data_IF_479851420071
#
_entry.id   IF_479851420071
#
_cell.length_a   1.000
_cell.length_b   1.000
_cell.length_c   1.000
_cell.angle_alpha   90.00
_cell.angle_beta   90.00
_cell.angle_gamma   90.00
#
_symmetry.space_group_name_H-M   'P 1'
#
loop_
_entity.id
_entity.type
_entity.pdbx_description
1 polymer ?
#
# COMPACT_ATOMS: atom_id res chain seq x y z
N UNK A 1 -26.45 14.99 10.76
CA UNK A 1 -24.94 15.28 10.29
C UNK A 1 -24.33 15.43 12.23
N UNK A 2 -23.89 14.22 12.68
CA UNK A 2 -24.03 13.79 14.00
C UNK A 2 -22.90 15.24 14.78
N UNK A 3 -23.01 15.83 15.60
CA UNK A 3 -22.02 16.68 16.32
C UNK A 3 -20.64 15.94 16.84
N UNK A 4 -20.16 14.85 16.66
CA UNK A 4 -19.49 13.43 17.67
C UNK A 4 -17.82 14.38 16.45
N UNK A 5 -17.21 14.13 17.88
CA UNK A 5 -15.76 14.04 17.55
C UNK A 5 -15.04 12.99 16.72
N UNK A 6 -14.31 12.61 16.14
CA UNK A 6 -13.48 12.25 14.96
C UNK A 6 -11.98 12.62 15.35
N UNK A 7 -11.18 11.09 15.03
CA UNK A 7 -9.89 11.38 15.00
C UNK A 7 -9.24 11.75 13.77
N UNK A 8 -8.85 12.92 13.77
CA UNK A 8 -8.25 13.58 12.35
C UNK A 8 -6.78 13.10 12.29
N UNK A 9 -6.05 13.54 13.07
CA UNK A 9 -4.57 12.53 13.29
C UNK A 9 -3.93 12.55 14.66
N UNK A 10 -2.95 11.33 14.55
CA UNK A 10 -2.43 11.30 15.79
C UNK A 10 -0.95 11.93 15.62
N UNK A 11 -0.77 12.82 17.04
CA UNK A 11 0.86 13.31 16.43
C UNK A 11 1.83 13.83 17.74
N UNK A 12 2.36 13.68 17.59
CA UNK A 12 3.63 14.40 18.53
C UNK A 12 3.25 15.80 19.00
N UNK A 13 3.07 15.99 20.86
CA UNK A 13 2.70 16.87 21.20
C UNK A 13 3.06 18.45 20.16
N UNK A 14 4.34 18.89 19.97
CA UNK A 14 4.40 19.75 19.29
C UNK A 14 3.95 19.83 17.96
N UNK A 15 3.80 18.94 16.88
CA UNK A 15 2.88 18.43 16.00
C UNK A 15 1.19 19.10 15.67
N UNK A 16 0.85 18.74 17.22
CA UNK A 16 -0.23 18.44 17.41
C UNK A 16 -0.83 20.34 17.83
N UNK A 17 -0.17 20.49 18.74
CA UNK A 17 -0.55 21.72 18.91
C UNK A 17 -0.23 22.59 17.54
N UNK A 18 0.42 22.82 16.73
CA UNK A 18 0.51 23.09 15.66
C UNK A 18 -0.57 23.38 14.92
N UNK A 19 -0.81 21.75 14.52
CA UNK A 19 -2.24 21.63 13.67
C UNK A 19 -3.79 22.28 14.23
N UNK A 20 -3.69 22.09 15.75
CA UNK A 20 -4.25 22.73 16.44
C UNK A 20 -4.49 24.05 16.25
N UNK A 21 -3.93 24.48 15.96
CA UNK A 21 -3.60 26.68 15.82
C UNK A 21 -3.53 26.48 14.65
N UNK A 22 -3.23 26.09 13.76
CA UNK A 22 -4.11 25.98 12.82
C UNK A 22 -5.37 25.98 12.00
N UNK A 23 -5.71 25.01 12.49
CA UNK A 23 -7.33 24.89 12.37
C UNK A 23 -8.46 25.33 13.56
N UNK A 24 -7.59 25.95 14.40
CA UNK A 24 -8.72 27.08 15.30
C UNK A 24 -8.06 28.04 14.66
N UNK A 25 -7.22 29.02 14.08
CA UNK A 25 -7.35 29.97 13.10
C UNK A 25 -8.22 29.90 12.46
N UNK A 26 -8.99 28.82 11.17
CA UNK A 26 -9.68 29.14 10.18
C UNK A 26 -11.02 28.37 11.18
N UNK A 27 -11.46 28.40 12.23
CA UNK A 27 -12.82 28.35 12.93
C UNK A 27 -12.77 27.02 13.34
N UNK A 28 -12.07 26.30 13.29
CA UNK A 28 -12.56 24.88 13.49
C UNK A 28 -12.19 24.36 15.29
N UNK A 29 -13.35 23.75 15.39
CA UNK A 29 -12.75 23.43 17.23
C UNK A 29 -11.70 21.96 17.18
N UNK A 30 -10.92 22.25 18.25
CA UNK A 30 -9.94 21.17 18.12
C UNK A 30 -9.78 20.81 19.32
N UNK A 31 -9.77 19.66 19.58
CA UNK A 31 -9.79 18.76 21.04
C UNK A 31 -8.35 17.69 20.95
N UNK A 32 -7.66 17.61 21.95
CA UNK A 32 -6.48 17.21 21.86
C UNK A 32 -6.84 16.47 23.12
N UNK A 33 -6.28 14.77 22.82
CA UNK A 33 -6.43 14.02 24.02
C UNK A 33 -5.29 13.07 23.83
N UNK A 34 -4.90 12.84 25.05
CA UNK A 34 -3.68 11.72 24.87
C UNK A 34 -3.59 10.40 24.51
N UNK A 35 -2.76 9.71 23.80
CA UNK A 35 -3.25 8.22 23.46
C UNK A 35 -2.97 7.80 24.82
N UNK A 36 -3.36 6.84 25.37
CA UNK A 36 -3.09 5.60 26.10
C UNK A 36 -2.90 4.65 25.72
N UNK A 37 -0.94 4.42 25.51
CA UNK A 37 -0.37 3.43 24.52
C UNK A 37 0.93 3.09 25.68
N UNK A 38 1.29 1.69 26.03
CA UNK A 38 2.55 1.34 26.40
C UNK A 38 4.28 1.53 26.27
N UNK A 39 4.06 2.56 25.18
CA UNK A 39 4.76 3.11 24.96
C UNK A 39 5.72 4.57 25.35
N UNK A 40 7.24 4.73 25.06
CA UNK A 40 7.55 5.85 25.94
C UNK A 40 7.04 7.68 25.37
N UNK A 41 6.71 7.58 24.08
CA UNK A 41 6.62 8.81 23.36
C UNK A 41 4.67 9.24 23.77
N UNK A 42 4.94 10.39 24.39
CA UNK A 42 3.92 11.26 24.82
C UNK A 42 3.00 11.19 23.22
N UNK A 43 2.22 11.14 22.83
CA UNK A 43 1.66 10.91 21.70
C UNK A 43 -0.05 12.29 22.09
N UNK A 44 -0.49 12.46 21.02
CA UNK A 44 -2.19 13.31 20.87
C UNK A 44 -2.61 12.94 19.89
N UNK A 45 -3.92 12.87 20.12
CA UNK A 45 -5.03 12.75 19.31
C UNK A 45 -5.55 13.74 19.10
N UNK A 46 -5.36 14.41 17.96
CA UNK A 46 -6.20 15.30 17.34
C UNK A 46 -7.38 15.10 16.76
N UNK A 47 -8.40 15.82 17.36
CA UNK A 47 -10.13 15.48 17.44
C UNK A 47 -10.99 16.69 16.81
N UNK A 48 -11.47 16.68 16.11
CA UNK A 48 -12.55 17.45 15.57
C UNK A 48 -14.03 17.14 15.34
N UNK A 49 -14.86 18.56 14.96
CA UNK A 49 -16.04 17.93 14.93
C UNK A 49 -16.10 17.01 13.07
N UNK A 50 -17.25 16.25 13.33
CA UNK A 50 -17.22 15.28 12.34
C UNK A 50 -17.63 16.58 10.63
N UNK A 51 -18.42 17.29 11.27
CA UNK A 51 -18.97 18.72 10.24
C UNK A 51 -18.06 19.06 9.50
N UNK A 52 -17.07 19.23 10.67
CA UNK A 52 -16.16 20.29 10.41
C UNK A 52 -14.42 19.28 8.85
N UNK A 53 -15.02 18.25 9.07
CA UNK A 53 -13.49 17.26 8.70
C UNK A 53 -13.51 17.80 7.00
N UNK A 54 -14.26 18.53 6.51
CA UNK A 54 -14.01 18.61 4.88
C UNK A 54 -13.31 20.38 4.78
N UNK A 55 -13.40 21.29 5.70
CA UNK A 55 -13.04 22.23 6.15
C UNK A 55 -11.26 21.73 6.67
N UNK A 56 -11.35 20.86 7.54
CA UNK A 56 -9.98 21.11 7.85
C UNK A 56 -8.92 20.21 7.27
N UNK A 57 -9.55 19.11 6.14
CA UNK A 57 -8.25 18.65 5.23
C UNK A 57 -7.84 19.91 4.44
N UNK A 58 -9.13 20.58 3.59
CA UNK A 58 -8.34 21.86 2.62
C UNK A 58 -7.43 22.39 3.76
N UNK A 59 -7.57 22.94 4.63
CA UNK A 59 -6.73 23.49 5.76
C UNK A 59 -5.43 22.99 5.49
N UNK A 60 -5.23 21.37 5.75
CA UNK A 60 -3.96 21.12 5.98
C UNK A 60 -3.35 21.08 4.25
N UNK A 61 -4.31 20.53 3.34
CA UNK A 61 -4.09 20.55 2.30
C UNK A 61 -3.27 21.93 1.48
N UNK A 62 -3.91 23.09 1.57
CA UNK A 62 -3.60 24.23 1.21
C UNK A 62 -2.64 24.64 1.96
N UNK A 63 -1.82 24.31 3.64
CA UNK A 63 -0.36 25.21 3.99
C UNK A 63 0.54 23.77 3.41
N UNK A 64 0.07 22.94 3.00
CA UNK A 64 1.07 21.71 2.67
C UNK A 64 1.56 20.99 4.49
N UNK A 65 1.10 21.12 5.28
CA UNK A 65 1.51 21.07 6.34
C UNK A 65 2.04 19.52 6.56
N UNK A 66 3.19 19.84 7.33
CA UNK A 66 4.62 18.38 7.39
C UNK A 66 4.26 17.82 6.02
N UNK A 67 4.71 18.42 5.20
CA UNK A 67 5.33 18.67 3.66
C UNK A 67 6.87 17.88 4.06
N UNK A 68 7.76 17.53 3.76
CA UNK A 68 9.13 16.92 4.58
C UNK A 68 9.74 17.87 3.11
N UNK A 69 9.23 18.37 2.22
CA UNK A 69 10.00 19.15 1.53
C UNK A 69 10.72 20.61 2.36
N UNK A 70 9.96 20.89 3.41
CA UNK A 70 10.13 21.65 4.09
C UNK A 70 11.03 21.32 5.26
N UNK A 71 12.26 22.11 5.40
CA UNK A 71 13.62 21.99 6.59
C UNK A 71 13.12 21.75 7.82
N UNK A 72 11.61 21.86 8.35
CA UNK A 72 11.42 22.18 9.79
C UNK A 72 10.85 21.00 10.35
N UNK A 73 9.90 20.36 8.83
CA UNK A 73 9.35 19.27 8.98
C UNK A 73 10.14 17.92 9.47
N UNK A 74 12.04 17.37 9.09
CA UNK A 74 12.65 16.48 9.53
C UNK A 74 12.90 17.00 10.76
N UNK A 75 12.68 18.02 11.62
CA UNK A 75 12.99 18.84 12.93
C UNK A 75 12.16 18.06 14.19
N UNK A 76 11.14 17.28 13.64
CA UNK A 76 9.84 16.78 14.34
C UNK A 76 9.44 15.57 13.87
N UNK A 77 10.47 14.97 12.99
CA UNK A 77 10.29 13.75 12.70
C UNK A 77 10.66 12.83 14.45
N UNK A 78 9.59 11.88 14.41
CA UNK A 78 10.08 11.19 15.62
C UNK A 78 10.85 10.01 14.73
N UNK A 79 11.24 9.57 13.94
CA UNK A 79 11.62 8.50 13.52
C UNK A 79 10.73 7.37 12.74
N UNK A 80 9.89 7.21 13.70
CA UNK A 80 9.08 5.89 13.24
C UNK A 80 8.68 6.22 11.20
N UNK A 81 8.67 5.03 11.34
CA UNK A 81 8.09 3.89 9.60
C UNK A 81 7.40 5.18 9.21
N UNK A 82 6.70 4.83 7.79
CA UNK A 82 5.94 5.30 6.98
C UNK A 82 5.21 4.32 6.41
N UNK A 83 3.56 3.85 6.11
CA UNK A 83 3.36 2.95 5.46
C UNK A 83 2.29 4.27 4.54
N UNK A 84 2.30 4.11 3.63
CA UNK A 84 1.33 5.10 2.77
C UNK A 84 0.30 4.11 1.83
N UNK A 85 -0.92 3.92 2.38
CA UNK A 85 -2.01 3.39 1.64
C UNK A 85 -2.97 4.40 0.45
N UNK A 86 -3.01 4.00 -0.51
CA UNK A 86 -3.81 4.28 -1.75
C UNK A 86 -4.89 3.77 -1.67
N UNK A 87 -5.87 4.70 -1.61
CA UNK A 87 -7.60 4.09 -1.39
C UNK A 87 -8.48 4.60 -2.50
N UNK A 88 -9.28 3.45 -3.02
CA UNK A 88 -10.76 4.06 -3.57
C UNK A 88 -12.35 4.46 -3.14
N UNK A 89 -12.05 3.78 -2.36
CA UNK A 89 -13.10 3.46 -1.17
C UNK A 89 -13.66 2.16 -1.50
N UNK A 90 -12.89 1.35 -2.37
CA UNK A 90 -13.60 0.06 -2.57
C UNK A 90 -13.03 -0.97 -1.28
N UNK A 91 -14.02 -2.22 -1.51
CA UNK A 91 -13.74 -3.33 -0.23
C UNK A 91 -12.20 -3.70 -0.58
N UNK A 92 -11.29 -3.94 -1.98
CA UNK A 92 -9.90 -4.02 -1.69
C UNK A 92 -9.39 -2.87 -0.99
N UNK A 93 -9.45 -1.78 -1.07
CA UNK A 93 -9.07 -0.67 -0.74
C UNK A 93 -9.23 -0.83 1.12
N UNK A 94 -10.67 -1.49 1.81
CA UNK A 94 -10.70 -1.14 3.09
C UNK A 94 -9.65 -2.61 3.54
N UNK A 95 -9.37 -3.41 2.70
CA UNK A 95 -8.45 -4.56 3.18
C UNK A 95 -7.34 -4.13 2.91
N UNK A 96 -7.11 -3.18 2.20
CA UNK A 96 -5.77 -2.66 2.01
C UNK A 96 -5.29 -1.84 3.23
N UNK A 97 -6.21 -1.08 4.22
CA UNK A 97 -5.94 -0.38 5.50
C UNK A 97 -6.18 -1.38 6.39
N UNK A 98 -6.70 -2.38 6.59
CA UNK A 98 -6.76 -3.41 8.16
C UNK A 98 -5.21 -4.06 8.07
N UNK A 99 -4.83 -4.39 6.59
CA UNK A 99 -3.44 -5.11 6.52
C UNK A 99 -2.36 -3.58 7.13
N UNK A 100 -2.67 -2.38 6.73
CA UNK A 100 -1.22 -0.96 6.68
C UNK A 100 -1.93 -0.96 8.45
N UNK A 101 -2.77 -1.03 9.03
CA UNK A 101 -2.73 -0.75 10.39
C UNK A 101 -2.15 -2.14 11.32
N UNK A 102 -2.55 -3.00 10.81
CA UNK A 102 -1.64 -4.18 11.67
C UNK A 102 0.01 -4.41 11.03
N UNK A 103 0.37 -3.94 10.24
CA UNK A 103 1.66 -3.76 9.74
C UNK A 103 2.46 -2.52 10.57
N UNK A 104 1.68 -1.50 10.89
CA UNK A 104 1.97 0.25 11.65
C UNK A 104 2.68 -0.40 13.05
N UNK A 105 1.20 -1.15 13.52
CA UNK A 105 1.13 -1.98 14.71
C UNK A 105 2.78 -2.48 15.24
N UNK A 106 3.14 -3.42 14.22
CA UNK A 106 4.01 -4.57 14.36
C UNK A 106 5.12 -3.73 13.66
N UNK A 107 5.49 -2.59 13.33
CA UNK A 107 6.83 -1.93 12.97
C UNK A 107 7.05 -0.47 13.53
N UNK A 108 5.62 -0.31 14.07
CA UNK A 108 5.54 0.86 15.16
C UNK A 108 5.82 2.16 14.03
N UNK A 109 4.96 2.02 12.88
CA UNK A 109 5.33 2.72 12.01
C UNK A 109 3.81 3.94 11.76
N UNK A 110 4.10 4.69 11.31
CA UNK A 110 2.24 5.62 10.90
C UNK A 110 1.95 5.36 9.73
N UNK A 111 1.02 5.32 9.61
CA UNK A 111 -0.38 5.18 8.58
C UNK A 111 -0.76 6.91 7.80
N UNK A 112 -0.42 7.18 6.57
CA UNK A 112 -1.25 7.87 5.94
C UNK A 112 -1.89 7.45 4.76
N UNK A 113 -3.13 7.36 4.83
CA UNK A 113 -4.23 7.74 3.59
C UNK A 113 -4.25 8.35 2.66
N UNK A 114 -4.16 8.05 1.18
CA UNK A 114 -4.35 8.65 0.53
C UNK A 114 -5.28 8.07 -0.82
N UNK A 115 -6.46 9.15 -0.76
CA UNK A 115 -7.25 9.08 -1.97
C UNK A 115 -6.61 10.31 -3.03
N UNK A 116 -6.43 9.81 -4.43
CA UNK A 116 -6.44 10.92 -5.24
C UNK A 116 -7.71 10.75 -6.29
N UNK A 117 -8.66 12.26 -6.37
CA UNK A 117 -9.42 12.36 -6.74
C UNK A 117 -9.42 12.74 -8.60
N UNK A 118 -10.08 12.36 -9.47
CA UNK A 118 -9.62 13.23 -10.74
C UNK A 118 -10.98 14.64 -11.02
N UNK A 119 -10.48 15.42 -11.21
CA UNK A 119 -11.05 16.59 -11.94
C UNK A 119 -10.35 16.84 -13.31
N UNK A 120 -11.68 16.32 -13.95
CA UNK A 120 -11.58 16.53 -15.63
C UNK A 120 -11.76 17.89 -15.64
N UNK A 121 -10.15 18.33 -16.27
CA UNK A 121 -10.60 20.00 -16.62
C UNK A 121 -10.56 20.33 -18.24
N UNK A 122 -12.21 20.35 -18.38
CA UNK A 122 -12.04 20.45 -19.80
C UNK A 122 -11.85 22.19 -19.85
N UNK A 123 -10.80 22.02 -21.12
CA UNK A 123 -10.19 23.49 -21.23
C UNK A 123 -11.63 24.03 -21.90
N UNK A 124 -11.56 25.51 -21.13
CA UNK A 124 -12.42 26.91 -21.73
C UNK A 124 -12.70 27.41 -23.32
N UNK A 125 -11.91 26.66 -24.17
CA UNK A 125 -12.05 26.72 -25.45
C UNK A 125 -12.29 24.74 -26.53
N UNK A 126 -13.55 24.40 -25.55
CA UNK A 126 -14.11 23.25 -25.79
C UNK A 126 -15.97 23.70 -25.78
N UNK A 127 -16.33 24.62 -27.25
CA UNK A 127 -17.96 24.49 -27.38
C UNK A 127 -18.67 23.62 -26.43
N UNK A 128 -19.67 23.61 -25.89
CA UNK A 128 -20.14 22.34 -24.83
C UNK A 128 -19.45 22.17 -23.51
N UNK A 129 -18.88 22.14 -23.15
CA UNK A 129 -17.74 22.17 -21.75
C UNK A 129 -18.69 22.77 -20.75
N UNK A 130 -19.79 23.46 -20.97
CA UNK A 130 -20.58 23.93 -19.64
C UNK A 130 -21.98 23.10 -19.59
N UNK A 131 -22.20 22.28 -20.53
CA UNK A 131 -23.15 21.47 -21.07
C UNK A 131 -22.62 20.16 -20.41
N UNK A 132 -21.42 19.57 -19.95
CA UNK A 132 -20.55 18.49 -19.48
C UNK A 132 -20.01 18.97 -18.16
N UNK A 133 -20.81 19.65 -17.56
CA UNK A 133 -20.56 20.27 -16.21
C UNK A 133 -21.91 19.39 -15.66
N UNK A 134 -21.31 18.36 -15.04
CA UNK A 134 -22.33 17.70 -14.27
C UNK A 134 -22.68 19.03 -13.67
N UNK A 135 -24.65 18.44 -13.19
CA UNK A 135 -25.13 19.76 -12.35
C UNK A 135 -24.70 19.96 -11.36
N UNK A 136 -24.82 21.06 -10.74
CA UNK A 136 -24.52 21.88 -9.54
C UNK A 136 -24.84 21.36 -7.82
N UNK A 137 -25.28 20.07 -8.20
CA UNK A 137 -25.32 19.36 -6.90
C UNK A 137 -24.60 19.12 -5.86
N UNK A 138 -23.29 18.55 -6.42
CA UNK A 138 -22.21 17.73 -5.63
C UNK A 138 -20.66 18.15 -6.28
N UNK A 139 -19.77 19.01 -6.03
CA UNK A 139 -19.03 19.18 -6.84
C UNK A 139 -18.03 17.76 -6.49
N UNK A 140 -17.06 17.01 -7.75
CA UNK A 140 -16.56 15.79 -7.50
C UNK A 140 -15.26 16.21 -5.81
N UNK A 141 -14.93 16.87 -5.52
CA UNK A 141 -14.16 17.42 -4.90
C UNK A 141 -15.10 16.77 -3.61
N UNK A 142 -16.31 17.41 -3.06
CA UNK A 142 -17.64 17.28 -2.16
C UNK A 142 -17.65 16.16 -2.02
N UNK A 143 -17.76 15.18 -2.79
CA UNK A 143 -18.35 13.71 -3.03
C UNK A 143 -16.70 12.88 -2.69
N UNK A 144 -15.86 13.43 -2.71
CA UNK A 144 -14.38 12.84 -2.68
C UNK A 144 -14.33 12.77 -0.93
N UNK A 145 -14.26 14.31 -0.60
CA UNK A 145 -14.49 14.39 0.82
C UNK A 145 -15.59 13.78 2.02
N UNK A 146 -16.84 13.29 1.50
CA UNK A 146 -17.53 12.28 1.58
C UNK A 146 -17.22 11.09 2.12
N UNK A 147 -16.86 10.64 1.02
CA UNK A 147 -16.33 9.05 1.24
C UNK A 147 -15.05 8.90 2.03
N UNK A 148 -14.36 9.97 1.65
CA UNK A 148 -13.26 10.17 3.10
C UNK A 148 -13.80 10.32 4.14
N UNK A 149 -14.72 10.84 4.57
CA UNK A 149 -15.44 11.28 5.92
C UNK A 149 -15.71 9.82 6.48
N UNK A 150 -16.69 8.79 5.45
CA UNK A 150 -16.91 7.77 5.79
C UNK A 150 -16.22 6.31 5.76
N UNK A 151 -15.02 6.60 5.54
CA UNK A 151 -14.00 5.61 5.76
C UNK A 151 -13.29 5.68 6.58
N UNK A 152 -13.54 7.36 7.51
CA UNK A 152 -12.36 7.76 8.41
C UNK A 152 -13.46 6.90 9.76
N UNK A 153 -15.10 7.57 9.72
CA UNK A 153 -15.68 6.84 10.87
C UNK A 153 -15.48 5.41 10.91
N UNK A 154 -15.60 4.44 9.22
CA UNK A 154 -15.72 2.96 9.59
C UNK A 154 -14.29 2.79 10.42
N UNK A 155 -13.25 3.23 9.82
CA UNK A 155 -11.63 3.38 10.17
C UNK A 155 -12.19 3.48 12.00
N UNK A 156 -12.59 4.13 12.56
CA UNK A 156 -12.50 4.62 13.67
C UNK A 156 -13.07 3.49 14.48
N UNK A 157 -14.50 3.74 14.05
CA UNK A 157 -15.35 2.14 14.51
C UNK A 157 -14.52 0.90 14.56
N UNK A 158 -13.79 0.53 13.99
CA UNK A 158 -12.36 -0.30 13.84
C UNK A 158 -11.97 -0.73 14.97
N UNK A 159 -11.62 0.89 15.15
CA UNK A 159 -10.20 0.43 16.30
C UNK A 159 -10.90 0.78 17.89
N UNK A 160 -12.14 1.35 17.69
CA UNK A 160 -12.56 1.65 18.73
C UNK A 160 -13.35 0.24 19.39
N UNK A 161 -14.30 -0.62 17.93
CA UNK A 161 -14.00 -2.21 18.61
C UNK A 161 -13.20 -2.83 19.04
N UNK A 162 -12.24 -2.93 18.98
CA UNK A 162 -10.73 -3.30 18.63
C UNK A 162 -10.44 -4.48 17.83
N UNK A 163 -11.32 -4.24 16.72
CA UNK A 163 -10.89 -5.11 15.46
C UNK A 163 -9.74 -5.01 14.94
N UNK A 164 -9.45 -3.51 14.69
CA UNK A 164 -8.33 -2.83 14.31
C UNK A 164 -7.61 -2.20 15.19
N UNK A 165 -5.89 -2.35 15.25
CA UNK A 165 -5.01 -1.57 15.99
C UNK A 165 -4.93 -0.71 16.39
N UNK A 166 -5.11 0.19 17.23
CA UNK A 166 -4.72 1.89 16.97
C UNK A 166 -3.50 2.08 17.10
N UNK A 167 -3.27 2.70 15.93
CA UNK A 167 -1.42 3.29 15.43
C UNK A 167 -2.13 4.88 15.00
N UNK A 168 -1.27 4.77 14.89
CA UNK A 168 -0.93 6.76 14.47
C UNK A 168 -1.21 6.85 12.73
N UNK A 169 -2.61 7.27 12.66
CA UNK A 169 -3.06 7.78 10.97
C UNK A 169 -3.31 9.21 11.06
N UNK A 170 -3.83 9.45 9.63
CA UNK A 170 -3.87 10.47 8.93
C UNK A 170 -4.29 10.40 7.65
N UNK A 171 -4.89 11.39 7.04
CA UNK A 171 -5.23 11.17 5.90
C UNK A 171 -4.95 12.34 4.86
N UNK A 172 -4.90 11.91 3.69
CA UNK A 172 -4.96 13.13 2.52
C UNK A 172 -5.90 12.61 1.05
N UNK A 173 -6.48 13.82 0.89
CA UNK A 173 -6.95 13.84 -0.72
C UNK A 173 -6.14 14.54 -1.53
N UNK A 174 -5.85 14.41 -2.29
CA UNK A 174 -4.84 14.57 -3.48
C UNK A 174 -5.77 15.00 -5.43
N UNK A 175 -5.66 15.88 -5.97
CA UNK A 175 -6.41 15.87 -7.31
C UNK A 175 -5.26 16.11 -8.40
N UNK A 176 -5.46 14.49 -9.47
CA UNK A 176 -4.83 14.88 -10.76
C UNK A 176 -4.98 13.29 -10.76
N UNK A 177 -4.01 12.83 -11.59
CA UNK A 177 -3.62 11.56 -12.25
C UNK A 177 -3.48 10.55 -10.92
N UNK A 178 -4.10 9.55 -10.63
CA UNK A 178 -3.74 8.62 -9.62
C UNK A 178 -2.35 8.00 -9.50
N UNK A 179 -1.59 7.47 -10.52
CA UNK A 179 -0.18 6.93 -10.77
C UNK A 179 0.73 7.86 -10.50
N UNK A 180 0.54 9.08 -10.76
CA UNK A 180 1.79 10.45 -11.26
C UNK A 180 1.63 11.57 -9.76
N UNK A 181 0.21 10.99 -8.90
CA UNK A 181 0.14 12.09 -7.63
C UNK A 181 0.51 11.05 -6.87
N UNK A 182 -0.12 9.51 -6.86
CA UNK A 182 0.95 8.73 -5.92
C UNK A 182 2.45 8.74 -6.42
N UNK A 183 3.02 8.41 -7.14
CA UNK A 183 4.08 8.68 -7.26
C UNK A 183 5.02 9.97 -6.35
N UNK A 184 4.51 11.17 -7.05
CA UNK A 184 5.31 13.07 -6.26
C UNK A 184 4.62 12.30 -5.10
N UNK A 185 3.84 12.04 -4.05
CA UNK A 185 3.54 11.47 -2.83
C UNK A 185 4.16 11.07 -2.35
N UNK A 186 4.73 9.95 -2.63
CA UNK A 186 5.67 8.66 -2.04
C UNK A 186 7.20 9.67 -1.81
N UNK A 187 7.61 11.00 -2.73
CA UNK A 187 9.42 11.43 -2.61
C UNK A 187 8.80 12.63 -1.57
N UNK A 188 7.51 13.14 -1.72
CA UNK A 188 7.52 14.09 -0.59
C UNK A 188 7.14 13.27 0.77
N UNK A 189 5.85 12.28 1.00
CA UNK A 189 6.18 11.48 2.57
C UNK A 189 7.21 10.51 2.59
N UNK A 190 7.40 10.38 1.65
CA UNK A 190 8.81 9.38 1.99
C UNK A 190 8.51 7.93 2.88
N UNK A 191 7.25 7.34 2.21
CA UNK A 191 6.70 6.09 2.92
C UNK A 191 8.12 4.78 3.21
N UNK A 192 8.11 3.93 3.34
CA UNK A 192 8.89 2.86 4.08
C UNK A 192 8.45 1.69 3.05
N UNK A 193 6.94 1.72 2.64
CA UNK A 193 5.99 1.04 2.34
C UNK A 193 4.72 1.28 1.56
N UNK A 194 4.60 1.06 0.69
CA UNK A 194 2.90 1.36 0.12
C UNK A 194 2.28 0.25 -0.28
N UNK A 195 0.74 0.10 0.53
CA UNK A 195 0.15 -0.61 0.76
C UNK A 195 -1.22 -0.45 -0.15
N UNK A 196 -1.77 -1.29 -0.97
CA UNK A 196 -3.41 -1.10 -1.69
C UNK A 196 -3.87 -2.26 -2.05
N UNK A 197 -5.08 -1.95 -2.67
CA UNK A 197 -5.73 -2.99 -3.22
C UNK A 197 -4.89 -3.10 -4.63
N UNK A 198 -5.17 -5.07 -4.95
CA UNK A 198 -4.93 -5.27 -6.04
C UNK A 198 -5.91 -4.39 -7.22
N UNK A 199 -7.12 -4.45 -6.70
CA UNK A 199 -8.35 -3.97 -8.13
C UNK A 199 -8.93 -2.73 -7.29
N UNK A 200 -9.54 -2.30 -8.34
CA UNK A 200 -10.55 -0.88 -7.24
C UNK A 200 -12.22 -1.33 -7.87
N UNK A 201 -12.84 -0.39 -7.47
CA UNK A 201 -14.15 -0.19 -7.53
C UNK A 201 -15.04 -1.12 -8.74
N UNK A 202 -14.40 -0.42 -9.81
CA UNK A 202 -14.49 -0.71 -11.17
C UNK A 202 -14.68 -2.06 -11.78
N UNK A 203 -13.83 -3.17 -11.18
CA UNK A 203 -12.79 -3.80 -11.96
C UNK A 203 -13.28 -5.57 -11.55
N UNK A 204 -14.15 -5.56 -10.74
CA UNK A 204 -14.64 -7.11 -10.72
C UNK A 204 -15.04 -8.19 -11.60
N UNK A 205 -15.32 -7.51 -12.73
CA UNK A 205 -15.63 -8.61 -14.03
C UNK A 205 -14.42 -9.12 -14.60
N UNK A 206 -13.31 -8.48 -14.36
CA UNK A 206 -12.21 -8.94 -14.79
C UNK A 206 -10.94 -9.84 -14.03
N UNK A 207 -10.67 -10.98 -14.14
CA UNK A 207 -9.80 -11.77 -13.29
C UNK A 207 -8.30 -11.40 -13.29
N UNK A 208 -8.23 -9.83 -13.62
CA UNK A 208 -7.11 -9.35 -13.86
C UNK A 208 -6.75 -8.39 -12.54
N UNK A 209 -5.45 -7.76 -12.65
CA UNK A 209 -4.59 -6.40 -11.87
C UNK A 209 -5.55 -5.25 -12.23
N UNK A 210 -6.13 -4.54 -11.63
CA UNK A 210 -6.70 -3.33 -11.71
C UNK A 210 -5.47 -2.64 -12.42
N UNK A 211 -5.59 -1.86 -13.66
CA UNK A 211 -4.62 -0.77 -14.36
C UNK A 211 -4.38 -0.10 -13.51
N UNK A 212 -5.12 1.15 -12.66
CA UNK A 212 -4.49 1.85 -11.64
C UNK A 212 -3.34 1.23 -10.65
N UNK A 213 -3.44 -0.04 -10.24
CA UNK A 213 -2.88 -1.09 -9.38
C UNK A 213 -1.74 -1.09 -10.44
N UNK A 214 -1.18 -1.69 -11.53
CA UNK A 214 -0.22 -1.89 -12.23
C UNK A 214 0.41 -0.85 -12.33
N UNK A 215 0.13 0.47 -12.57
CA UNK A 215 0.56 1.48 -13.44
C UNK A 215 0.95 2.29 -11.50
N UNK A 216 0.54 2.15 -10.52
CA UNK A 216 1.41 2.60 -9.16
C UNK A 216 2.41 1.42 -9.13
N UNK A 217 2.14 0.40 -9.15
CA UNK A 217 3.69 -0.85 -9.48
C UNK A 217 4.77 -0.76 -10.10
N UNK A 218 4.54 -0.20 -11.67
CA UNK A 218 5.44 0.09 -12.34
C UNK A 218 6.04 1.52 -12.00
N UNK A 219 5.50 2.33 -11.63
CA UNK A 219 6.22 3.91 -11.47
C UNK A 219 6.84 3.65 -10.35
N UNK A 220 6.19 3.72 -9.03
CA UNK A 220 6.45 4.00 -7.56
C UNK A 220 7.69 3.99 -7.01
N UNK A 221 8.89 4.10 -6.82
CA UNK A 221 10.41 3.58 -6.62
C UNK A 221 10.28 2.95 -4.96
N UNK A 222 9.18 2.67 -4.07
CA UNK A 222 8.94 2.27 -2.87
C UNK A 222 8.62 1.07 -3.00
N UNK A 223 8.54 0.31 -2.07
CA UNK A 223 8.46 -1.18 -1.99
C UNK A 223 6.30 -1.13 -2.18
N UNK A 224 6.02 -2.63 -2.59
CA UNK A 224 4.35 -2.20 -2.62
C UNK A 224 3.89 -3.11 -2.06
N UNK A 225 2.70 -3.78 -1.43
CA UNK A 225 2.26 -4.60 -0.69
C UNK A 225 0.71 -4.52 -1.23
N UNK A 226 0.72 -5.03 -2.24
CA UNK A 226 -0.86 -5.27 -3.09
C UNK A 226 -1.62 -6.43 -2.83
N UNK A 227 -3.23 -5.84 -2.06
CA UNK A 227 -3.78 -7.32 -1.32
C UNK A 227 -5.11 -7.40 -1.81
N UNK A 228 -5.16 -8.52 -2.78
CA UNK A 228 -6.70 -8.79 -3.20
C UNK A 228 -7.51 -8.72 -1.96
N UNK A 229 -8.92 -8.20 -1.93
CA UNK A 229 -10.15 -8.51 -1.31
C UNK A 229 -10.19 -9.71 -0.43
N UNK A 230 -10.35 -11.06 -0.89
CA UNK A 230 -10.31 -12.01 -0.03
C UNK A 230 -8.95 -13.00 0.60
N UNK A 231 -7.65 -12.00 0.23
CA UNK A 231 -6.14 -12.40 0.81
C UNK A 231 -6.92 -13.19 2.00
N UNK A 232 -6.06 -14.34 2.30
CA UNK A 232 -6.47 -14.60 3.74
C UNK A 232 -5.63 -14.26 4.78
N UNK A 233 -4.18 -12.94 4.34
CA UNK A 233 -3.75 -12.52 5.05
C UNK A 233 -4.71 -11.25 5.84
N UNK A 234 -4.65 -10.93 7.59
CA UNK A 234 -5.14 -9.97 7.76
C UNK A 234 -3.84 -9.24 8.84
N UNK A 235 -3.00 -10.00 8.74
CA UNK A 235 -1.80 -9.71 9.96
C UNK A 235 -0.43 -9.98 9.36
N UNK A 236 0.53 -9.80 9.82
CA UNK A 236 1.68 -10.71 9.60
C UNK A 236 2.04 -11.86 9.84
N UNK A 237 1.37 -12.66 11.15
CA UNK A 237 1.33 -13.68 11.27
C UNK A 237 0.69 -14.77 10.25
N UNK A 238 -0.18 -14.23 9.53
CA UNK A 238 -0.97 -14.46 8.70
C UNK A 238 0.00 -15.37 7.62
N UNK A 239 1.06 -14.17 7.34
CA UNK A 239 2.45 -14.79 6.40
C UNK A 239 2.29 -15.73 6.33
N UNK A 240 2.72 -16.75 5.27
CA UNK A 240 3.30 -18.32 5.98
C UNK A 240 4.15 -18.51 4.95
N UNK A 241 3.66 -18.44 3.27
CA UNK A 241 4.71 -18.91 2.28
C UNK A 241 4.83 -17.90 1.34
N UNK A 242 6.01 -17.49 1.24
CA UNK A 242 6.20 -16.20 0.12
C UNK A 242 6.74 -17.08 -0.85
N UNK A 243 6.42 -17.25 -2.35
CA UNK A 243 6.86 -17.49 -3.25
C UNK A 243 7.82 -16.28 -3.85
N UNK A 244 9.04 -16.24 -4.49
CA UNK A 244 9.83 -15.28 -4.62
C UNK A 244 10.21 -15.75 -6.34
N UNK A 245 9.72 -14.90 -7.19
CA UNK A 245 9.74 -14.94 -8.23
C UNK A 245 11.19 -14.36 -8.98
N UNK A 246 12.36 -15.41 -9.22
CA UNK A 246 13.55 -15.27 -9.68
C UNK A 246 14.32 -15.20 -10.80
N UNK A 247 15.15 -13.96 -11.30
CA UNK A 247 15.77 -14.70 -12.58
C UNK A 247 16.98 -13.83 -12.79
N UNK A 248 18.10 -14.02 -12.03
CA UNK A 248 19.19 -13.13 -11.84
C UNK A 248 20.15 -14.16 -11.18
N UNK A 249 21.43 -14.82 -11.52
CA UNK A 249 22.09 -15.43 -11.01
C UNK A 249 22.88 -14.41 -10.27
N UNK A 250 22.99 -13.13 -10.01
CA UNK A 250 23.45 -11.96 -9.43
C UNK A 250 23.01 -12.75 -7.58
N UNK A 251 23.98 -13.13 -7.06
CA UNK A 251 23.97 -13.00 -5.66
C UNK A 251 23.92 -11.90 -4.79
N UNK A 252 22.87 -10.74 -5.59
CA UNK A 252 22.72 -9.66 -4.68
C UNK A 252 21.40 -9.94 -3.60
N UNK A 253 21.53 -10.29 -2.36
CA UNK A 253 20.58 -10.35 -2.13
C UNK A 253 20.09 -9.25 -1.19
N UNK A 254 20.44 -8.31 -1.14
CA UNK A 254 20.40 -6.93 -0.53
C UNK A 254 18.52 -6.34 -0.39
N UNK A 255 18.00 -6.82 -1.67
CA UNK A 255 16.85 -6.20 -1.57
C UNK A 255 15.64 -7.52 -0.77
N UNK A 256 16.57 -8.25 -0.28
CA UNK A 256 15.87 -9.02 0.62
C UNK A 256 16.25 -8.55 2.27
N UNK A 257 16.91 -7.77 2.77
CA UNK A 257 17.26 -7.58 4.23
C UNK A 257 15.80 -6.94 4.32
N UNK A 258 14.94 -6.05 4.08
CA UNK A 258 13.81 -5.52 4.32
C UNK A 258 12.91 -6.88 4.52
N UNK A 259 12.77 -7.76 3.33
CA UNK A 259 11.78 -8.40 3.74
C UNK A 259 12.01 -9.71 4.93
N UNK A 260 13.30 -10.08 4.89
CA UNK A 260 14.19 -10.78 6.08
C UNK A 260 13.87 -10.17 7.84
N UNK A 261 13.83 -8.96 7.34
CA UNK A 261 13.64 -7.82 8.36
C UNK A 261 12.30 -8.07 9.21
N UNK A 262 11.47 -8.42 8.58
CA UNK A 262 10.21 -8.11 8.40
C UNK A 262 9.78 -10.19 9.11
N UNK A 263 9.80 -10.69 7.89
CA UNK A 263 9.74 -12.32 8.56
C UNK A 263 10.14 -13.10 9.48
N UNK A 264 11.46 -12.92 9.65
CA UNK A 264 12.32 -13.16 11.04
C UNK A 264 11.68 -13.51 12.07
N UNK A 265 10.50 -12.84 12.20
CA UNK A 265 9.68 -12.06 13.52
C UNK A 265 8.40 -13.65 13.26
N UNK A 266 8.29 -14.71 12.45
CA UNK A 266 7.25 -15.59 11.84
C UNK A 266 8.77 -16.47 11.93
N UNK A 267 9.20 -17.77 12.14
CA UNK A 267 9.84 -18.58 11.71
C UNK A 267 9.03 -19.69 11.36
N UNK A 268 7.76 -19.54 11.17
CA UNK A 268 7.28 -20.81 10.21
C UNK A 268 6.97 -20.41 8.75
N UNK A 269 7.79 -18.88 8.74
CA UNK A 269 7.80 -18.33 6.97
C UNK A 269 8.45 -18.84 6.76
N UNK A 270 7.85 -19.65 5.28
CA UNK A 270 8.84 -20.71 4.20
C UNK A 270 8.79 -19.40 2.71
N UNK A 271 9.99 -19.60 2.57
CA UNK A 271 10.21 -18.64 0.76
C UNK A 271 10.64 -19.49 0.26
N UNK A 272 10.27 -19.68 -1.07
CA UNK A 272 10.49 -20.72 -2.40
C UNK A 272 10.65 -19.74 -3.33
N UNK A 273 12.06 -19.97 -3.68
CA UNK A 273 12.93 -19.32 -4.85
C UNK A 273 12.26 -19.94 -5.88
N UNK A 274 11.10 -19.21 -6.59
CA UNK A 274 10.57 -20.13 -8.15
C UNK A 274 11.23 -19.56 -9.19
N UNK A 275 12.14 -20.27 -10.05
CA UNK A 275 12.38 -19.74 -11.44
C UNK A 275 11.43 -20.58 -12.13
N UNK A 276 11.25 -19.73 -13.50
CA UNK A 276 10.21 -20.36 -14.76
C UNK A 276 10.40 -20.02 -15.85
N UNK A 277 11.15 -21.00 -16.55
CA UNK A 277 11.43 -20.96 -17.78
C UNK A 277 10.62 -21.05 -18.90
N UNK A 278 10.75 -20.26 -20.21
CA UNK A 278 10.30 -19.63 -21.27
C UNK A 278 9.36 -18.86 -20.67
N UNK A 279 8.85 -18.61 -19.71
CA UNK A 279 8.39 -16.94 -19.42
C UNK A 279 9.36 -15.91 -19.47
N UNK A 280 10.62 -15.79 -18.71
CA UNK A 280 11.33 -14.56 -18.68
C UNK A 280 13.21 -15.15 -18.58
N UNK A 281 13.61 -14.21 -19.15
CA UNK A 281 15.32 -14.24 -19.06
C UNK A 281 15.97 -15.66 -19.68
N UNK A 282 16.85 -15.90 -18.94
CA UNK A 282 17.65 -17.21 -19.29
C UNK A 282 17.30 -18.58 -18.72
N UNK A 283 16.91 -19.46 -19.35
CA UNK A 283 16.92 -21.16 -18.96
C UNK A 283 17.71 -21.07 -17.93
N UNK A 284 17.15 -21.25 -16.95
CA UNK A 284 18.01 -21.70 -15.60
C UNK A 284 17.50 -23.37 -15.84
N UNK A 285 18.83 -23.88 -15.32
CA UNK A 285 18.82 -25.37 -15.00
C UNK A 285 18.61 -25.37 -13.35
N UNK A 286 18.38 -26.54 -12.85
CA UNK A 286 17.86 -26.63 -11.56
C UNK A 286 19.29 -26.56 -10.63
N UNK A 287 20.25 -26.50 -11.19
CA UNK A 287 21.38 -26.45 -10.42
C UNK A 287 21.70 -24.76 -9.76
N UNK A 288 21.63 -24.03 -10.75
CA UNK A 288 21.67 -22.39 -10.49
C UNK A 288 20.89 -22.28 -9.73
N UNK A 289 19.08 -22.90 -9.87
CA UNK A 289 18.77 -22.20 -8.57
C UNK A 289 18.70 -22.97 -7.29
N UNK A 290 19.36 -24.29 -6.98
CA UNK A 290 20.34 -24.58 -6.08
C UNK A 290 21.10 -23.71 -5.29
N UNK A 291 22.06 -23.40 -6.00
CA UNK A 291 23.34 -22.32 -5.83
C UNK A 291 22.68 -20.99 -4.91
N UNK A 292 21.79 -21.14 -5.80
CA UNK A 292 21.12 -19.45 -5.22
C UNK A 292 20.02 -19.58 -3.99
N UNK A 293 19.46 -20.49 -3.87
CA UNK A 293 18.92 -20.76 -2.72
C UNK A 293 20.07 -20.89 -1.41
N UNK A 294 20.91 -21.88 -1.87
CA UNK A 294 21.89 -22.44 -1.04
C UNK A 294 22.96 -20.76 -0.50
N UNK A 295 23.07 -20.18 -1.68
CA UNK A 295 23.28 -18.56 -1.22
C UNK A 295 23.08 -17.59 0.02
N UNK A 296 20.96 -17.76 -0.39
CA UNK A 296 20.67 -16.87 0.42
C UNK A 296 20.79 -18.06 1.74
N UNK A 297 20.43 -18.74 1.94
CA UNK A 297 20.36 -19.98 3.10
C UNK A 297 21.59 -19.66 3.95
N UNK A 298 22.93 -19.29 3.18
CA UNK A 298 23.67 -18.87 4.10
C UNK A 298 24.11 -17.61 4.37
N UNK A 299 23.33 -16.76 4.12
CA UNK A 299 22.94 -15.29 4.52
C UNK A 299 22.31 -15.29 5.62
N UNK A 300 21.19 -15.94 5.40
CA UNK A 300 20.11 -15.71 6.39
C UNK A 300 19.72 -17.35 7.14
N UNK A 301 20.45 -17.97 7.66
CA UNK A 301 20.25 -19.54 8.51
C UNK A 301 19.11 -19.35 8.95
N UNK A 302 18.40 -18.61 9.61
CA UNK A 302 17.51 -18.72 10.69
C UNK A 302 16.15 -18.69 9.14
N UNK A 303 15.79 -18.56 8.05
CA UNK A 303 15.12 -18.34 7.07
C UNK A 303 14.57 -19.49 6.50
N UNK A 304 13.55 -20.28 6.63
CA UNK A 304 13.24 -21.39 5.73
C UNK A 304 12.82 -20.91 4.49
N UNK A 305 14.66 -21.83 4.04
CA UNK A 305 14.27 -20.93 2.01
C UNK A 305 13.79 -22.58 1.57
N UNK A 306 13.31 -22.60 0.26
CA UNK A 306 13.54 -23.54 -0.52
C UNK A 306 13.33 -22.97 -2.34
N UNK A 307 13.29 -23.92 -2.94
CA UNK A 307 13.21 -23.57 -4.42
C UNK A 307 12.49 -23.86 -5.31
N UNK A 308 12.03 -23.80 -6.04
CA UNK A 308 11.21 -24.57 -7.38
C UNK A 308 11.53 -24.42 -8.65
N UNK A 309 11.92 -25.03 -9.81
CA UNK A 309 11.87 -25.11 -10.94
C UNK A 309 10.25 -25.01 -12.10
N UNK A 310 10.42 -24.06 -12.73
CA UNK A 310 9.21 -24.81 -13.46
C UNK A 310 9.60 -24.52 -14.90
N UNK A 311 9.46 -25.84 -15.65
CA UNK A 311 10.11 -26.07 -16.88
C UNK A 311 8.89 -26.15 -17.89
N UNK A 312 8.33 -25.64 -18.64
CA UNK A 312 7.12 -25.74 -19.60
C UNK A 312 7.70 -25.82 -20.98
N UNK A 313 6.62 -26.65 -21.97
CA UNK A 313 7.23 -26.54 -22.86
C UNK A 313 6.56 -25.54 -23.53
N UNK A 314 5.67 -24.51 -22.93
CA UNK A 314 5.38 -23.04 -23.65
C UNK A 314 5.05 -22.43 -22.32
N UNK A 315 4.14 -20.91 -22.43
CA UNK A 315 3.97 -20.06 -21.43
C UNK A 315 2.74 -20.35 -21.53
N UNK A 316 1.59 -21.01 -21.65
CA UNK A 316 0.48 -21.16 -20.90
C UNK A 316 0.82 -22.42 -19.93
N UNK A 317 1.37 -23.24 -20.39
CA UNK A 317 1.47 -24.38 -19.13
C UNK A 317 2.82 -23.83 -18.29
N UNK A 318 3.50 -23.06 -18.61
CA UNK A 318 4.18 -22.21 -17.61
C UNK A 318 3.39 -21.72 -16.31
N UNK A 319 2.31 -20.76 -16.61
CA UNK A 319 1.30 -20.26 -15.95
C UNK A 319 0.92 -21.17 -15.24
N UNK A 320 -0.36 -22.21 -15.93
CA UNK A 320 -0.99 -23.12 -15.03
C UNK A 320 0.18 -23.86 -14.36
N UNK A 321 0.98 -24.38 -14.71
CA UNK A 321 1.96 -24.82 -13.18
C UNK A 321 2.31 -24.22 -11.85
N UNK A 322 2.35 -22.71 -12.53
CA UNK A 322 2.70 -21.96 -11.66
C UNK A 322 1.60 -21.89 -10.87
N UNK A 323 0.34 -21.37 -11.61
CA UNK A 323 -0.82 -21.15 -10.64
C UNK A 323 -0.95 -22.78 -9.69
N UNK A 324 -1.08 -23.96 -10.15
CA UNK A 324 -0.86 -24.77 -9.75
C UNK A 324 0.41 -25.09 -8.02
N UNK A 325 1.15 -24.56 -8.12
CA UNK A 325 2.02 -24.26 -7.56
C UNK A 325 1.66 -23.74 -6.34
N UNK A 326 0.98 -22.46 -6.67
CA UNK A 326 0.90 -21.81 -5.47
C UNK A 326 -0.97 -22.06 -4.78
N UNK A 327 -1.29 -22.88 -5.21
CA UNK A 327 -2.56 -23.50 -4.78
C UNK A 327 -2.15 -24.97 -4.00
N UNK A 328 -1.47 -25.76 -4.18
CA UNK A 328 -0.20 -26.79 -3.79
C UNK A 328 0.29 -26.34 -2.53
N UNK A 329 0.87 -25.40 -2.54
CA UNK A 329 1.52 -25.20 -1.65
C UNK A 329 1.06 -23.74 -0.67
N UNK A 330 0.22 -23.66 -1.00
CA UNK A 330 -0.95 -22.63 -0.18
C UNK A 330 -0.37 -21.08 0.09
N UNK A 331 0.37 -20.92 -1.62
CA UNK A 331 1.59 -19.79 -1.38
C UNK A 331 0.44 -18.46 -1.47
N UNK A 332 0.44 -17.57 0.05
CA UNK A 332 -0.15 -16.57 0.39
C UNK A 332 0.54 -15.16 -0.14
N UNK A 333 1.56 -14.93 -0.40
CA UNK A 333 2.36 -13.98 -0.92
C UNK A 333 2.85 -14.49 -1.99
N UNK A 334 2.71 -13.46 -3.22
CA UNK A 334 3.91 -13.67 -4.80
C UNK A 334 4.76 -12.60 -4.63
N UNK A 335 6.17 -12.77 -4.17
CA UNK A 335 7.03 -11.40 -4.26
C UNK A 335 8.03 -11.16 -5.45
N UNK A 336 8.29 -10.00 -5.57
CA UNK A 336 9.46 -9.80 -7.17
C UNK A 336 10.39 -8.63 -6.51
N UNK A 337 11.60 -8.57 -7.47
CA UNK A 337 12.61 -7.35 -7.16
C UNK A 337 12.20 -6.48 -8.55
N UNK A 338 11.64 -5.23 -7.89
CA UNK A 338 11.32 -3.94 -8.60
C UNK A 338 12.26 -3.66 -9.68
N UNK A 339 13.14 -4.38 -9.96
CA UNK A 339 14.15 -4.11 -11.46
C UNK A 339 13.09 -4.73 -12.58
N UNK A 340 12.48 -5.76 -11.93
CA UNK A 340 11.72 -6.21 -12.84
C UNK A 340 10.17 -6.32 -13.43
N UNK A 341 10.09 -4.88 -12.67
CA UNK A 341 8.22 -4.61 -13.05
C UNK A 341 7.78 -4.73 -14.62
N UNK A 342 8.56 -4.70 -15.36
CA UNK A 342 8.02 -5.33 -16.57
C UNK A 342 8.29 -6.89 -16.56
N UNK A 343 8.52 -7.69 -15.62
CA UNK A 343 7.64 -8.80 -15.04
C UNK A 343 6.37 -8.74 -15.12
N UNK A 344 5.52 -8.02 -14.62
CA UNK A 344 4.51 -7.51 -14.40
C UNK A 344 3.66 -7.73 -15.40
N UNK A 345 3.85 -6.33 -16.30
CA UNK A 345 3.20 -5.80 -17.27
C UNK A 345 3.07 -7.20 -18.28
N UNK A 346 4.27 -8.23 -18.24
CA UNK A 346 4.25 -9.72 -19.52
C UNK A 346 3.43 -10.76 -18.75
N UNK A 347 3.30 -10.70 -17.32
CA UNK A 347 2.09 -11.68 -16.73
C UNK A 347 0.58 -10.80 -16.95
N UNK A 348 0.45 -9.54 -16.90
CA UNK A 348 0.01 -9.34 -17.23
C UNK A 348 -0.92 -8.90 -18.73
N UNK A 349 -0.19 -9.20 -20.09
CA UNK A 349 -0.80 -9.76 -21.53
C UNK A 349 -1.82 -10.17 -21.13
N UNK A 350 -2.49 -10.09 -22.26
CA UNK A 350 -4.24 -10.94 -22.30
C UNK A 350 -3.96 -12.24 -22.57
N UNK A 351 -4.61 -12.92 -22.05
CA UNK A 351 -4.73 -14.56 -22.25
C UNK A 351 -5.42 -15.46 -21.01
N UNK A 352 -6.13 -16.25 -21.55
CA UNK A 352 -7.37 -17.22 -20.35
C UNK A 352 -6.27 -18.05 -19.36
N UNK A 353 -5.49 -18.02 -19.20
CA UNK A 353 -4.12 -19.30 -17.75
C UNK A 353 -3.84 -17.86 -17.23
N UNK A 354 -3.19 -16.48 -17.88
CA UNK A 354 -3.35 -15.41 -16.89
C UNK A 354 -4.18 -14.80 -16.19
N UNK A 355 -5.06 -14.44 -16.19
CA UNK A 355 -6.48 -14.46 -15.86
C UNK A 355 -6.25 -14.79 -14.42
N UNK A 356 -6.35 -16.43 -14.78
CA UNK A 356 -6.09 -17.16 -13.58
C UNK A 356 -5.50 -16.82 -12.39
N UNK A 357 -4.17 -16.41 -12.71
CA UNK A 357 -3.17 -16.22 -11.65
C UNK A 357 -3.28 -14.77 -11.03
N UNK A 358 -4.53 -14.09 -11.22
CA UNK A 358 -5.15 -12.77 -10.45
C UNK A 358 -6.63 -12.79 -9.91
N UNK A 359 -7.01 -14.61 -10.55
CA UNK A 359 -8.08 -14.77 -9.55
C UNK A 359 -7.76 -15.34 -8.04
N UNK A 360 -6.43 -15.58 -7.85
CA UNK A 360 -5.84 -15.99 -6.36
C UNK A 360 -5.91 -14.58 -5.80
N UNK A 361 -6.24 -15.05 -4.30
CA UNK A 361 -6.68 -14.21 -3.07
C UNK A 361 -4.76 -14.17 -2.39
N UNK A 362 -3.99 -14.55 -3.26
CA UNK A 362 -2.38 -13.72 -3.06
C UNK A 362 -2.01 -12.55 -3.00
N UNK A 363 -1.76 -12.35 -1.80
CA UNK A 363 -1.02 -10.70 -2.04
C UNK A 363 0.36 -11.12 -2.78
N UNK A 364 0.29 -9.98 -3.54
CA UNK A 364 1.60 -8.85 -4.26
C UNK A 364 2.70 -8.16 -3.16
N UNK A 365 3.94 -8.75 -3.36
CA UNK A 365 4.89 -8.01 -2.87
C UNK A 365 6.27 -7.65 -3.39
N UNK A 366 6.38 -6.24 -3.95
CA UNK A 366 7.05 -5.48 -4.83
C UNK A 366 7.99 -4.98 -4.12
N UNK A 367 9.15 -5.66 -3.93
CA UNK A 367 10.77 -5.33 -3.22
C UNK A 367 11.23 -4.09 -4.37
N UNK A 368 11.97 -3.19 -3.79
CA UNK A 368 12.46 -2.60 -4.12
C UNK A 368 14.18 -2.21 -3.56
N UNK A 369 15.15 -1.71 -4.28
CA UNK A 369 16.35 -1.96 -3.52
C UNK A 369 16.24 -0.46 -2.82
N UNK A 370 16.94 -0.88 -1.34
CA UNK A 370 16.71 0.23 -0.91
C UNK A 370 17.20 1.48 -1.38
N UNK A 371 17.62 2.81 -1.54
CA UNK A 371 18.04 3.97 -2.18
C UNK A 371 19.30 3.94 -0.91
N UNK A 372 21.28 4.16 -2.03
CA UNK A 372 22.01 4.00 -0.70
C UNK A 372 22.16 6.03 -0.04
#
# INVERSE_FOLDING_TARGET
MSNEFLILAIHTPVRAYTLKSILENSGIEVRLKKVEDETETESLYVMIRSADLSNALNIIEANRLFSYDDKFTHLTDDGRKRILVAVDFSKHSMKACQIAFSLAKDFNAKVKILHVYHSMYFPSQIPFADTLKETPEEGLLDKARRKMLDLCLDIDEKINSHEWPSVNYSYSLREGVVDEVTDSFTKEYKPSLVVMGTKGKDNNKTGMLGSIAADIIETIRVPVFAVPENSPINSLSDIKHIAFLTNTPKRDFSYFHPLVNVINKNPEVKITFVHINGIYGDKWDENELVETCNSFSKLYPQVNAGYKLIDPTDVTLAVDNFVKFIEEEKVNVISLAAQKRNLLSRMFLPGNSRKILFNIDTALFIMTKPHK
#
